data_IF_026211162250
#
_entry.id   IF_026211162250
#
_cell.length_a   1.000
_cell.length_b   1.000
_cell.length_c   1.000
_cell.angle_alpha   90.00
_cell.angle_beta   90.00
_cell.angle_gamma   90.00
#
_symmetry.space_group_name_H-M   'P 1'
#
loop_
_entity.id
_entity.type
_entity.pdbx_description
1 polymer ?
#
# COMPACT_ATOMS: atom_id res chain seq x y z
N UNK A 1 -4.50 40.90 -10.90
CA UNK A 1 -3.71 40.13 -10.53
C UNK A 1 -4.23 38.95 -10.21
N UNK A 2 -3.28 37.80 -11.17
CA UNK A 2 -3.75 36.35 -11.21
C UNK A 2 -2.73 35.77 -9.88
N UNK A 3 -3.32 35.19 -8.96
CA UNK A 3 -2.29 35.19 -7.81
C UNK A 3 -1.77 33.52 -8.52
N UNK A 4 -0.15 33.66 -9.08
CA UNK A 4 0.29 32.39 -9.58
C UNK A 4 0.49 31.49 -8.38
N UNK A 5 -0.24 30.23 -8.66
CA UNK A 5 -0.16 28.75 -7.70
C UNK A 5 1.35 28.52 -7.93
N UNK A 6 2.31 28.18 -6.60
CA UNK A 6 3.24 27.70 -6.73
C UNK A 6 3.12 26.16 -6.84
N UNK A 7 3.53 25.86 -7.92
CA UNK A 7 3.35 24.11 -7.99
C UNK A 7 4.46 23.31 -7.69
N UNK A 8 4.63 22.99 -6.24
CA UNK A 8 5.82 21.99 -6.12
C UNK A 8 5.64 20.70 -6.88
N UNK A 9 6.99 20.65 -7.60
CA UNK A 9 7.61 19.13 -8.19
C UNK A 9 6.42 18.41 -8.02
N UNK A 10 5.17 18.91 -8.97
CA UNK A 10 4.10 17.39 -8.94
C UNK A 10 4.14 17.46 -10.75
N UNK A 11 4.14 16.16 -11.26
CA UNK A 11 3.86 16.02 -12.44
C UNK A 11 2.07 16.51 -12.55
N UNK A 12 1.60 17.90 -12.82
CA UNK A 12 0.63 18.22 -12.59
C UNK A 12 -0.27 18.80 -14.01
N UNK A 13 -0.66 18.33 -14.94
CA UNK A 13 -1.06 18.54 -16.11
C UNK A 13 -2.23 19.07 -15.66
N UNK A 14 -1.65 20.60 -16.27
CA UNK A 14 -3.34 21.95 -16.31
C UNK A 14 -3.37 21.86 -17.63
N UNK A 15 -5.31 21.97 -17.77
CA UNK A 15 -5.83 21.70 -18.67
C UNK A 15 -6.12 23.20 -19.54
N UNK A 16 -4.84 23.74 -20.14
CA UNK A 16 -5.05 24.42 -20.79
C UNK A 16 -6.07 24.10 -22.32
N UNK A 17 -6.53 25.01 -22.59
CA UNK A 17 -7.22 24.56 -23.91
C UNK A 17 -6.12 24.45 -25.11
N UNK A 18 -5.37 23.87 -25.62
CA UNK A 18 -4.74 23.58 -26.46
C UNK A 18 -4.67 21.90 -27.36
N UNK A 19 -5.37 22.42 -27.96
CA UNK A 19 -5.54 20.84 -28.76
C UNK A 19 -4.44 20.20 -29.63
N UNK A 20 -3.59 19.79 -28.72
CA UNK A 20 -1.67 19.14 -28.98
C UNK A 20 -2.52 17.77 -29.55
N UNK A 21 -2.00 17.41 -30.67
CA UNK A 21 -1.76 15.82 -30.65
C UNK A 21 -0.68 15.15 -30.04
N UNK A 22 -0.74 15.24 -28.86
CA UNK A 22 0.70 13.67 -28.13
C UNK A 22 0.41 13.14 -27.64
N UNK A 23 1.22 12.17 -28.01
CA UNK A 23 1.17 10.73 -27.01
C UNK A 23 0.83 10.43 -25.47
N UNK A 24 0.21 9.74 -25.41
CA UNK A 24 -0.18 9.42 -23.71
C UNK A 24 1.05 9.93 -22.99
N UNK A 25 1.38 10.55 -21.69
CA UNK A 25 2.39 10.66 -20.87
C UNK A 25 1.79 10.21 -19.73
N UNK A 26 2.42 9.01 -19.21
CA UNK A 26 2.48 7.84 -18.24
C UNK A 26 2.81 8.92 -16.56
N UNK A 27 2.10 9.15 -16.04
CA UNK A 27 1.64 9.33 -14.46
C UNK A 27 0.67 8.24 -13.78
N UNK A 28 1.37 8.33 -12.28
CA UNK A 28 0.48 7.59 -11.77
C UNK A 28 0.61 8.13 -10.05
N UNK A 29 0.11 8.03 -8.89
CA UNK A 29 0.28 7.65 -7.46
C UNK A 29 -0.24 6.82 -6.97
N UNK A 30 -0.16 6.95 -5.58
CA UNK A 30 -0.87 5.70 -5.07
C UNK A 30 -1.31 6.41 -3.95
N UNK A 31 -2.29 5.87 -2.86
CA UNK A 31 -2.67 6.39 -1.51
C UNK A 31 -1.67 5.91 -0.53
N UNK A 32 -0.73 4.86 -0.53
CA UNK A 32 0.28 4.46 0.19
C UNK A 32 1.11 3.62 -0.05
N UNK A 33 2.45 3.82 0.29
CA UNK A 33 3.49 3.21 -0.30
C UNK A 33 4.33 2.29 0.48
N UNK A 34 3.80 1.90 2.43
CA UNK A 34 4.37 1.25 2.84
C UNK A 34 3.41 0.87 3.51
N UNK A 35 3.27 -0.30 4.40
CA UNK A 35 2.66 -1.38 5.31
C UNK A 35 3.64 -2.46 5.42
N UNK A 36 2.38 -3.21 6.48
CA UNK A 36 2.42 -4.72 6.60
C UNK A 36 1.29 -5.80 5.58
N UNK A 37 1.68 -6.44 5.50
CA UNK A 37 1.05 -7.81 4.93
C UNK A 37 -0.26 -8.26 5.62
N UNK A 38 -1.14 -8.48 4.81
CA UNK A 38 -1.61 -7.91 3.43
C UNK A 38 -1.69 -5.83 3.54
N UNK A 39 -1.30 -5.91 2.18
CA UNK A 39 -1.50 -4.36 2.00
C UNK A 39 -2.34 -3.60 0.57
N UNK A 40 -3.53 -3.57 1.19
CA UNK A 40 -4.12 -2.74 -0.23
C UNK A 40 -3.46 -1.13 -0.57
N UNK A 41 -3.23 -1.39 -1.91
CA UNK A 41 -2.94 0.27 -2.50
C UNK A 41 -3.90 0.70 -3.70
N UNK A 42 -4.33 1.79 -3.43
CA UNK A 42 -5.13 2.40 -4.69
C UNK A 42 -4.51 3.11 -5.30
N UNK A 43 -4.39 2.50 -6.49
CA UNK A 43 -3.25 3.45 -7.54
C UNK A 43 -4.34 4.51 -8.06
N UNK A 44 -3.89 5.59 -8.50
CA UNK A 44 -4.45 6.85 -9.43
C UNK A 44 -3.92 7.38 -10.56
N UNK A 45 -4.41 7.08 -11.56
CA UNK A 45 -3.67 7.59 -12.75
C UNK A 45 -3.66 9.15 -12.97
N UNK A 46 -2.77 9.90 -13.09
CA UNK A 46 -2.00 11.11 -12.92
C UNK A 46 -1.78 11.76 -14.73
N UNK A 47 -1.89 10.78 -15.80
CA UNK A 47 -1.40 10.59 -17.32
C UNK A 47 -2.39 11.51 -17.71
N UNK A 48 -1.39 12.13 -18.78
CA UNK A 48 -1.50 13.30 -19.57
C UNK A 48 -1.82 12.88 -20.86
N UNK A 49 -2.55 13.64 -21.53
CA UNK A 49 -2.62 13.99 -23.19
C UNK A 49 -3.72 12.93 -23.10
N UNK A 50 -4.53 12.68 -22.54
CA UNK A 50 -5.74 11.76 -22.71
C UNK A 50 -5.73 10.41 -23.09
N UNK A 51 -4.77 9.55 -22.03
CA UNK A 51 -4.76 8.07 -22.27
C UNK A 51 -6.10 7.34 -22.33
N UNK A 52 -6.29 6.80 -23.47
CA UNK A 52 -7.97 5.46 -23.73
C UNK A 52 -7.52 4.15 -23.70
N UNK A 53 -6.37 3.86 -22.86
CA UNK A 53 -5.88 2.22 -22.17
C UNK A 53 -4.51 2.21 -21.72
N UNK A 54 -4.69 1.56 -20.42
CA UNK A 54 -4.20 1.49 -19.13
C UNK A 54 -3.25 0.14 -19.28
N UNK A 55 -2.35 -0.25 -18.70
CA UNK A 55 -1.85 -1.83 -18.07
C UNK A 55 -0.95 -1.54 -17.06
N UNK A 56 -1.58 -1.94 -16.07
CA UNK A 56 -0.31 -2.14 -14.89
C UNK A 56 0.15 -3.29 -14.49
N UNK A 57 1.05 -3.29 -14.34
CA UNK A 57 1.84 -4.83 -13.56
C UNK A 57 2.19 -4.46 -12.45
N UNK A 58 1.77 -4.83 -11.39
CA UNK A 58 2.16 -4.84 -9.77
C UNK A 58 3.50 -5.08 -9.38
N UNK A 59 4.43 -5.82 -9.96
CA UNK A 59 5.35 -6.25 -9.65
C UNK A 59 5.67 -7.50 -9.10
N UNK A 60 4.19 -8.16 -8.57
CA UNK A 60 4.11 -9.49 -8.14
C UNK A 60 3.39 -10.31 -9.05
N UNK A 61 3.75 -10.95 -9.85
CA UNK A 61 2.46 -10.95 -11.09
C UNK A 61 1.75 -10.66 -11.74
N UNK A 62 0.76 -10.14 -10.82
CA UNK A 62 -0.72 -9.43 -11.12
C UNK A 62 -0.66 -8.30 -11.76
N UNK A 63 -1.66 -7.97 -12.68
CA UNK A 63 -1.72 -6.76 -13.39
C UNK A 63 -2.88 -6.51 -13.61
N UNK A 64 -3.22 -5.68 -13.99
CA UNK A 64 -4.92 -4.60 -14.73
C UNK A 64 -5.00 -4.00 -15.59
N UNK A 65 -6.00 -3.79 -16.38
CA UNK A 65 -6.26 -2.71 -17.42
C UNK A 65 -7.36 -1.44 -16.74
N UNK A 66 -7.75 -1.67 -15.58
CA UNK A 66 -8.34 -0.26 -14.81
C UNK A 66 -7.53 0.81 -15.24
N UNK A 67 -8.32 1.99 -15.08
CA UNK A 67 -7.63 3.21 -15.05
C UNK A 67 -7.43 3.61 -13.58
N UNK A 68 -7.94 2.57 -12.71
CA UNK A 68 -8.08 3.09 -11.53
C UNK A 68 -8.08 2.04 -10.38
N UNK A 69 -7.23 1.06 -10.60
CA UNK A 69 -6.95 -0.54 -9.92
C UNK A 69 -7.14 -0.27 -8.66
N UNK A 70 -7.40 -0.82 -7.41
CA UNK A 70 -7.22 -1.22 -6.16
C UNK A 70 -6.46 -2.54 -6.42
N UNK A 71 -5.32 -3.01 -5.81
CA UNK A 71 -4.42 -3.52 -5.35
C UNK A 71 -3.77 -4.11 -3.98
N UNK A 72 -3.93 -5.53 -3.67
CA UNK A 72 -3.58 -6.09 -2.75
C UNK A 72 -2.42 -7.25 -2.49
N UNK A 73 -1.43 -6.93 -1.95
CA UNK A 73 -0.10 -6.95 -1.80
C UNK A 73 0.33 -8.11 -0.49
N UNK A 74 -0.01 -9.10 -0.69
CA UNK A 74 -0.21 -10.37 0.10
C UNK A 74 1.20 -10.90 0.91
N UNK A 75 2.48 -10.28 0.08
CA UNK A 75 3.52 -10.96 1.05
C UNK A 75 4.41 -9.78 1.20
N UNK A 76 5.35 -10.01 1.89
CA UNK A 76 6.32 -8.68 2.43
C UNK A 76 7.24 -8.83 0.98
N UNK A 77 7.69 -7.75 0.76
CA UNK A 77 8.43 -7.54 -0.46
C UNK A 77 8.46 -6.35 -0.83
N UNK A 78 9.64 -5.88 -2.25
CA UNK A 78 9.80 -4.47 -2.70
C UNK A 78 9.40 -4.75 -3.83
N UNK A 79 7.94 -3.87 -4.61
CA UNK A 79 7.83 -4.42 -5.48
C UNK A 79 7.70 -3.18 -6.53
N UNK A 80 8.36 -3.36 -7.98
CA UNK A 80 8.13 -2.80 -8.91
C UNK A 80 6.91 -2.43 -9.52
N UNK A 81 6.42 -1.16 -9.52
CA UNK A 81 5.29 -0.77 -10.66
C UNK A 81 5.55 -0.12 -11.67
N UNK A 82 4.61 -0.92 -12.79
CA UNK A 82 4.75 -0.19 -14.14
C UNK A 82 3.51 0.23 -14.39
N UNK A 83 3.61 1.71 -14.61
CA UNK A 83 1.88 1.43 -15.43
C UNK A 83 2.11 1.97 -16.88
N UNK A 84 1.79 1.25 -18.22
CA UNK A 84 1.73 2.30 -19.66
C UNK A 84 0.04 2.45 -19.94
N UNK A 85 0.40 3.76 -20.37
CA UNK A 85 -1.18 4.14 -20.99
C UNK A 85 -0.35 4.30 -22.60
N UNK A 86 -1.41 4.40 -23.66
CA UNK A 86 -1.59 4.75 -24.69
C UNK A 86 -3.47 5.38 -25.06
N UNK A 87 -2.59 6.71 -26.55
CA UNK A 87 -3.77 6.90 -26.94
C UNK A 87 -3.82 6.59 -28.42
N UNK A 88 -4.33 7.52 -29.47
CA UNK A 88 -4.21 7.76 -30.85
C UNK A 88 -3.05 7.87 -31.52
N UNK A 89 -2.08 8.50 -30.64
CA UNK A 89 -0.98 9.50 -30.81
C UNK A 89 0.19 8.60 -30.51
N UNK A 90 0.08 7.75 -29.78
CA UNK A 90 1.49 6.85 -29.02
C UNK A 90 0.99 6.25 -27.19
N UNK A 91 2.13 5.88 -27.29
CA UNK A 91 2.14 5.09 -25.72
C UNK A 91 3.26 5.79 -24.58
N UNK A 92 3.14 5.69 -23.67
CA UNK A 92 4.16 5.34 -22.79
C UNK A 92 4.14 4.81 -21.87
N UNK A 93 5.77 4.67 -21.17
CA UNK A 93 5.33 3.53 -19.87
C UNK A 93 6.51 4.07 -18.67
N UNK A 94 5.93 4.48 -17.40
CA UNK A 94 7.05 4.51 -16.46
C UNK A 94 6.83 3.63 -15.29
N UNK A 95 7.79 3.21 -15.04
CA UNK A 95 8.34 2.15 -13.87
C UNK A 95 8.95 2.99 -12.96
N UNK A 96 8.79 2.39 -11.86
CA UNK A 96 9.02 2.68 -10.31
C UNK A 96 9.27 1.63 -9.40
N UNK A 97 10.26 1.75 -9.67
CA UNK A 97 11.47 0.16 -8.49
C UNK A 97 11.57 0.66 -7.48
N UNK A 98 10.82 -0.93 -6.36
CA UNK A 98 10.68 -1.18 -5.06
C UNK A 98 10.15 -0.10 -4.35
N UNK A 99 8.81 0.66 -5.26
CA UNK A 99 7.98 1.90 -4.91
C UNK A 99 7.22 1.47 -3.70
N UNK A 100 6.64 0.22 -3.89
CA UNK A 100 5.92 -0.30 -2.91
C UNK A 100 6.27 -1.06 -2.01
N UNK A 101 6.62 -1.11 -0.59
CA UNK A 101 7.37 -1.70 0.39
C UNK A 101 6.30 -2.04 1.38
N UNK A 102 6.00 -3.54 1.20
CA UNK A 102 5.44 -4.30 2.44
C UNK A 102 6.65 -4.93 3.10
N UNK A 103 6.02 -5.23 4.60
CA UNK A 103 6.05 -5.30 5.31
C UNK A 103 5.76 -6.75 6.11
N UNK A 104 6.67 -7.72 7.17
CA UNK A 104 6.04 -8.89 7.06
C UNK A 104 5.17 -8.19 8.38
N UNK A 105 3.68 -8.64 8.56
CA UNK A 105 3.30 -9.11 9.57
C UNK A 105 3.79 -9.55 10.66
N UNK A 106 3.68 -8.83 12.11
CA UNK A 106 4.23 -9.34 13.12
C UNK A 106 3.31 -9.89 13.99
N UNK A 107 2.73 -11.23 14.08
CA UNK A 107 1.68 -11.49 14.68
C UNK A 107 2.41 -12.52 15.83
N UNK A 108 1.89 -12.08 17.04
CA UNK A 108 2.28 -12.72 17.91
C UNK A 108 0.82 -13.65 18.92
N UNK A 109 1.12 -15.02 19.42
CA UNK A 109 -0.32 -15.68 19.53
C UNK A 109 -0.12 -16.10 21.30
N UNK A 110 -1.28 -15.71 22.37
CA UNK A 110 -1.23 -15.68 23.29
C UNK A 110 -2.45 -17.36 23.56
N UNK A 111 -2.50 -18.17 23.76
CA UNK A 111 -3.01 -19.32 24.12
C UNK A 111 -2.76 -20.17 25.76
N UNK A 112 -3.22 -20.15 26.82
CA UNK A 112 -3.31 -20.53 28.65
C UNK A 112 -3.19 -22.17 28.22
N UNK A 113 -3.17 -22.49 27.02
CA UNK A 113 -3.76 -24.37 27.12
C UNK A 113 -3.08 -25.10 25.92
N UNK A 114 -2.64 -23.91 25.19
CA UNK A 114 -2.07 -24.35 24.01
C UNK A 114 -1.22 -24.53 23.36
N UNK A 115 0.06 -24.87 21.70
CA UNK A 115 1.05 -24.73 21.64
C UNK A 115 0.74 -23.07 21.30
N UNK A 116 1.06 -22.29 21.74
CA UNK A 116 1.08 -20.49 21.46
C UNK A 116 2.76 -20.50 21.27
N UNK A 117 2.70 -18.76 20.85
CA UNK A 117 4.49 -18.18 21.28
C UNK A 117 4.55 -17.74 22.80
N UNK A 118 3.17 -17.14 23.16
CA UNK A 118 3.04 -16.92 24.41
C UNK A 118 1.93 -17.63 25.75
N UNK A 119 2.12 -18.26 26.55
CA UNK A 119 0.96 -18.17 27.81
C UNK A 119 1.07 -17.29 28.44
N UNK A 120 1.12 -16.07 28.36
CA UNK A 120 0.95 -14.62 29.32
C UNK A 120 0.66 -13.63 28.31
N UNK A 121 -0.38 -12.73 28.03
CA UNK A 121 -0.29 -11.11 27.58
C UNK A 121 0.75 -10.29 27.82
N UNK A 122 1.26 -10.33 29.12
CA UNK A 122 2.21 -9.33 29.01
C UNK A 122 3.36 -9.95 28.57
N UNK A 123 3.90 -11.17 28.44
CA UNK A 123 5.21 -11.75 28.14
C UNK A 123 4.94 -11.13 26.34
N UNK A 124 3.82 -11.58 25.64
CA UNK A 124 3.69 -10.64 24.35
C UNK A 124 3.90 -9.81 24.15
N UNK A 125 3.57 -8.85 25.12
CA UNK A 125 3.75 -7.19 24.81
C UNK A 125 4.75 -7.22 25.20
N UNK A 126 5.42 -7.43 25.88
CA UNK A 126 7.16 -7.24 26.21
C UNK A 126 8.19 -7.43 25.19
N UNK A 127 7.34 -8.38 24.41
CA UNK A 127 8.40 -9.28 23.15
C UNK A 127 7.82 -8.76 21.51
N UNK A 128 6.40 -7.76 21.93
CA UNK A 128 5.72 -7.24 20.65
C UNK A 128 7.06 -6.07 20.74
N UNK A 129 7.65 -6.35 19.12
CA UNK A 129 7.52 -5.08 18.44
C UNK A 129 6.84 -3.88 18.04
N UNK A 130 7.00 -2.63 18.16
CA UNK A 130 5.85 -1.79 17.52
C UNK A 130 5.06 -2.07 16.39
N UNK A 131 3.49 -2.17 16.60
CA UNK A 131 2.71 -2.37 15.18
C UNK A 131 2.63 -3.94 15.10
N UNK A 132 3.41 -4.68 16.32
CA UNK A 132 2.92 -6.09 16.44
C UNK A 132 1.15 -6.15 16.82
N UNK A 133 0.52 -7.26 15.90
CA UNK A 133 -1.17 -7.82 16.08
C UNK A 133 -1.15 -8.87 17.51
N UNK A 134 -1.11 -8.92 18.85
CA UNK A 134 -1.44 -10.13 19.70
C UNK A 134 -2.64 -10.46 20.14
N UNK A 135 -2.98 -11.50 19.29
CA UNK A 135 -4.13 -12.44 19.37
C UNK A 135 -4.16 -13.51 20.06
N UNK A 136 -5.02 -13.14 20.91
CA UNK A 136 -5.36 -14.07 22.51
C UNK A 136 -6.35 -15.33 22.18
N UNK A 137 -6.14 -16.32 22.45
CA UNK A 137 -7.04 -17.34 22.08
C UNK A 137 -8.23 -17.22 23.32
N UNK A 138 -9.32 -18.01 22.96
CA UNK A 138 -10.00 -18.16 24.18
C UNK A 138 -9.15 -19.26 25.32
N UNK A 139 -9.53 -18.30 26.51
CA UNK A 139 -9.33 -18.40 27.74
C UNK A 139 -8.85 -18.16 29.15
N UNK A 140 -8.49 -17.89 30.42
CA UNK A 140 -8.79 -17.28 31.21
C UNK A 140 -7.15 -16.60 31.90
N UNK A 141 -7.13 -15.52 30.96
CA UNK A 141 -5.66 -14.40 31.92
C UNK A 141 -5.95 -13.78 32.61
N UNK A 142 -5.29 -14.25 33.98
CA UNK A 142 -5.78 -13.34 34.93
C UNK A 142 -3.90 -12.41 35.32
N UNK A 143 -4.02 -11.42 34.81
CA UNK A 143 -3.12 -11.06 35.08
C UNK A 143 -3.50 -9.19 34.49
N UNK A 144 -1.83 -8.59 35.19
CA UNK A 144 -2.16 -6.57 34.73
C UNK A 144 -1.10 -7.05 33.34
N UNK A 145 -1.88 -6.26 32.31
CA UNK A 145 -1.20 -6.02 31.41
C UNK A 145 -0.71 -4.32 31.08
N UNK A 146 0.76 -4.52 31.21
CA UNK A 146 1.28 -2.73 30.88
C UNK A 146 1.51 -2.89 29.08
N UNK A 147 1.26 -1.66 28.63
CA UNK A 147 1.14 -1.36 27.47
C UNK A 147 2.47 -0.27 27.34
N UNK A 148 3.53 -0.41 27.04
CA UNK A 148 4.25 0.92 26.63
C UNK A 148 4.60 1.20 25.29
N UNK A 149 4.12 0.55 24.71
CA UNK A 149 4.43 0.81 23.03
C UNK A 149 3.14 0.40 22.17
N UNK A 150 2.85 0.92 20.54
CA UNK A 150 1.81 0.97 20.07
C UNK A 150 1.81 -0.77 19.64
N UNK A 151 0.77 -1.55 20.28
CA UNK A 151 0.48 -2.84 19.61
C UNK A 151 -1.20 -2.68 19.64
N UNK A 152 -1.73 -3.67 19.06
CA UNK A 152 -3.27 -4.11 18.28
C UNK A 152 -3.10 -5.61 19.58
N UNK A 153 -4.27 -5.72 20.70
CA UNK A 153 -5.02 -6.77 21.06
C UNK A 153 -5.31 -7.13 20.67
N UNK A 154 -5.83 -8.45 19.75
CA UNK A 154 -7.24 -8.74 19.74
C UNK A 154 -7.81 -9.85 19.96
N UNK A 155 -9.13 -10.50 20.67
CA UNK A 155 -9.29 -11.60 20.87
C UNK A 155 -9.82 -12.66 20.17
N UNK A 156 -9.79 -13.88 20.03
CA UNK A 156 -10.40 -14.85 19.04
C UNK A 156 -11.76 -15.03 20.10
N UNK A 157 -12.78 -14.97 18.93
CA UNK A 157 -14.37 -14.87 18.93
C UNK A 157 -14.66 -16.51 19.03
#
# INVERSE_FOLDING_TARGET
>A
MDTALTLENTNVCIKAFTNRSEAAEAAFTTNVTSGPAPLTVDFIDASCFSPTSWYWNFGDGNTSTDRFPAHNYMEAGKYNVTLRVENEYGNSTIKKTGWIRVTNSSMLYVDDNGPADFTSIQEAVDSASPGTTIVVKNGTYTENVNVDRAVTILSES
#
